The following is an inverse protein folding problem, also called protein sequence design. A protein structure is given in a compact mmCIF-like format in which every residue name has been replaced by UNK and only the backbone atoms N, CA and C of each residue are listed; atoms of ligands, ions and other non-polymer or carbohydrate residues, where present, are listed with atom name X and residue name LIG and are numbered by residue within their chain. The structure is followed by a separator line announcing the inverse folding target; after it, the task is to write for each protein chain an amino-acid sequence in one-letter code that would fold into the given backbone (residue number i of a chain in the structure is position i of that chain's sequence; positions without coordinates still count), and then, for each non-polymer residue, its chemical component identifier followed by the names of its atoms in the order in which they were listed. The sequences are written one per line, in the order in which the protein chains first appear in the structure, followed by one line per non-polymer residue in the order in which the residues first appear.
data_IF_124933075138
#
_entry.id   IF_124933075138
#
_cell.length_a   1.000
_cell.length_b   1.000
_cell.length_c   1.000
_cell.angle_alpha   90.00
_cell.angle_beta   90.00
_cell.angle_gamma   90.00
#
_symmetry.space_group_name_H-M   'P 1'
#
loop_
_entity.id
_entity.type
_entity.pdbx_description
1 polymer ?
#
# COMPACT_ATOMS: atom_id res chain seq x y z
N UNK A 1 7.31 15.37 8.86
CA UNK A 1 6.03 14.77 7.68
C UNK A 1 4.57 14.57 9.07
N UNK A 2 3.50 14.52 8.35
CA UNK A 2 2.36 14.05 8.83
C UNK A 2 2.87 12.55 9.11
N UNK A 3 1.92 11.68 9.55
CA UNK A 3 1.56 10.35 9.35
C UNK A 3 0.83 9.42 7.76
N UNK A 4 -0.14 10.93 7.53
CA UNK A 4 -0.50 10.84 6.26
C UNK A 4 0.23 10.72 4.71
N UNK A 5 1.54 12.01 5.79
CA UNK A 5 2.32 12.07 4.23
C UNK A 5 3.38 10.59 4.21
N UNK A 6 3.62 10.39 5.41
CA UNK A 6 4.83 9.19 5.78
C UNK A 6 4.19 7.80 4.76
N UNK A 7 2.68 7.88 4.97
CA UNK A 7 1.92 6.68 4.17
C UNK A 7 1.95 6.96 2.65
N UNK A 8 1.81 8.36 2.61
CA UNK A 8 1.75 8.21 0.78
C UNK A 8 3.22 8.09 0.62
N UNK A 9 4.39 8.42 1.08
CA UNK A 9 5.93 8.20 0.81
C UNK A 9 6.15 6.69 0.56
N UNK A 10 5.39 6.24 1.36
CA UNK A 10 5.80 4.42 1.41
C UNK A 10 4.75 4.09 0.35
N UNK A 11 3.74 4.40 0.00
CA UNK A 11 2.59 4.02 -0.88
C UNK A 11 3.82 4.14 -2.55
N UNK A 12 3.94 5.30 -2.44
CA UNK A 12 4.38 5.68 -4.26
C UNK A 12 6.06 4.91 -3.70
N UNK A 13 7.17 4.48 -2.96
CA UNK A 13 8.33 3.69 -2.77
C UNK A 13 7.15 2.16 -3.07
N UNK A 14 6.77 1.93 -2.20
CA UNK A 14 5.50 0.73 -3.22
C UNK A 14 4.76 0.67 -4.66
N UNK A 15 4.56 1.32 -4.90
CA UNK A 15 4.62 1.68 -6.23
C UNK A 15 5.44 1.41 -7.39
N UNK A 16 6.40 2.05 -6.77
CA UNK A 16 7.88 2.04 -7.57
C UNK A 16 8.47 1.03 -7.82
N UNK A 17 8.42 -0.20 -6.69
CA UNK A 17 8.69 -1.27 -6.52
C UNK A 17 8.36 -2.23 -7.51
N UNK A 18 7.00 -2.06 -7.74
CA UNK A 18 6.13 -2.90 -8.65
C UNK A 18 6.22 -3.07 -10.06
N UNK A 19 7.34 -2.34 -10.45
CA UNK A 19 7.52 -2.31 -11.79
C UNK A 19 9.04 -3.01 -11.76
N UNK A 20 9.45 -3.18 -11.21
CA UNK A 20 11.32 -3.75 -10.97
C UNK A 20 11.07 -4.37 -9.91
N UNK A 21 12.23 -5.42 -9.43
CA UNK A 21 12.51 -6.24 -8.37
C UNK A 21 13.81 -5.81 -7.63
N UNK A 22 14.13 -4.49 -7.89
CA UNK A 22 14.94 -3.79 -7.23
C UNK A 22 14.26 -4.05 -5.11
N UNK A 23 15.86 -3.87 -5.05
CA UNK A 23 15.99 -3.98 -3.10
C UNK A 23 15.36 -2.67 -2.94
N UNK A 24 14.89 -2.78 -1.54
CA UNK A 24 14.21 -1.35 -0.86
C UNK A 24 15.26 -0.69 -0.95
N UNK A 25 16.57 -0.67 -0.76
CA UNK A 25 17.37 0.19 -0.35
C UNK A 25 17.95 0.78 -1.93
N UNK A 26 17.96 0.29 -3.02
CA UNK A 26 18.21 0.76 -4.84
C UNK A 26 16.80 1.75 -4.56
N UNK A 27 15.49 1.26 -4.64
CA UNK A 27 14.45 2.17 -4.73
C UNK A 27 14.44 3.20 -3.86
N UNK A 28 14.80 3.17 -2.45
CA UNK A 28 14.96 4.41 -1.77
C UNK A 28 15.70 5.23 -1.95
N UNK A 29 17.01 5.04 -2.15
CA UNK A 29 18.51 5.45 -2.65
C UNK A 29 17.84 6.59 -3.99
N UNK A 30 17.32 5.55 -5.09
CA UNK A 30 16.66 6.42 -6.38
C UNK A 30 15.80 7.65 -6.50
N UNK A 31 14.86 7.41 -5.41
CA UNK A 31 13.77 7.89 -4.63
C UNK A 31 13.94 9.30 -4.18
N UNK A 32 15.28 8.94 -3.46
CA UNK A 32 16.08 10.36 -2.58
C UNK A 32 16.82 10.70 -3.71
N UNK A 33 17.60 10.82 -4.70
CA UNK A 33 18.50 11.15 -5.15
C UNK A 33 17.31 12.02 -6.35
N UNK A 34 16.52 11.64 -7.09
CA UNK A 34 15.52 12.58 -8.10
C UNK A 34 14.54 13.66 -7.26
N UNK A 35 14.82 13.24 -5.58
CA UNK A 35 14.13 14.42 -4.73
C UNK A 35 12.28 14.78 -5.47
N UNK A 36 11.80 13.53 -5.57
CA UNK A 36 10.58 13.39 -6.23
C UNK A 36 9.50 13.95 -5.11
N UNK A 37 9.90 13.39 -3.47
CA UNK A 37 9.08 13.70 -2.71
C UNK A 37 9.94 13.27 -1.48
N UNK A 38 9.10 13.71 -0.08
CA UNK A 38 10.03 13.84 1.05
C UNK A 38 9.71 12.32 1.29
N UNK A 39 10.86 11.27 1.64
CA UNK A 39 11.07 10.97 2.65
C UNK A 39 11.81 10.75 4.13
N UNK A 40 10.95 10.04 5.36
CA UNK A 40 11.76 10.17 6.10
C UNK A 40 12.04 8.69 6.54
N UNK A 41 12.51 8.32 7.75
CA UNK A 41 12.61 6.85 8.52
C UNK A 41 11.77 6.06 8.59
N UNK A 42 10.51 6.86 9.15
CA UNK A 42 9.49 6.17 9.46
C UNK A 42 8.65 5.35 7.44
N UNK A 43 8.69 6.49 6.93
CA UNK A 43 7.98 5.87 5.68
C UNK A 43 9.09 4.69 4.78
N UNK A 44 10.39 4.73 4.94
CA UNK A 44 11.37 3.30 4.66
C UNK A 44 10.85 2.24 5.80
N UNK A 45 10.70 2.39 6.71
CA UNK A 45 10.35 1.62 8.08
C UNK A 45 9.37 0.77 7.17
N UNK A 46 8.15 1.82 6.82
CA UNK A 46 6.89 1.27 6.41
C UNK A 46 6.87 0.74 5.38
N UNK A 47 7.72 0.94 3.57
CA UNK A 47 7.87 0.26 2.81
C UNK A 47 8.48 -0.83 3.20
N UNK A 48 9.75 -0.78 3.91
CA UNK A 48 10.25 -2.57 4.05
C UNK A 48 9.45 -3.23 4.55
N UNK A 49 8.86 -3.04 5.76
CA UNK A 49 7.90 -3.78 6.04
C UNK A 49 6.91 -4.71 5.25
N UNK A 50 6.01 -3.85 4.29
CA UNK A 50 5.82 -3.95 3.15
C UNK A 50 6.17 -5.11 1.61
N UNK A 51 7.81 -4.98 1.48
CA UNK A 51 8.11 -5.82 0.81
C UNK A 51 8.46 -6.93 1.60
N UNK A 52 8.60 -7.09 3.28
CA UNK A 52 9.34 -8.24 3.64
C UNK A 52 7.81 -9.01 3.84
N UNK A 53 6.87 -8.83 4.06
CA UNK A 53 5.58 -9.59 4.20
C UNK A 53 4.96 -9.77 2.92
N UNK A 54 5.16 -9.18 1.37
CA UNK A 54 4.44 -8.88 0.45
C UNK A 54 3.96 -10.29 0.30
N UNK A 55 4.29 -10.96 -0.24
CA UNK A 55 4.28 -12.71 -0.29
C UNK A 55 2.89 -12.72 0.95
N UNK A 56 2.73 -12.54 2.15
CA UNK A 56 1.31 -13.15 2.93
C UNK A 56 0.26 -11.82 2.35
N UNK A 57 1.05 -10.31 2.50
CA UNK A 57 0.09 -9.82 1.88
C UNK A 57 -0.80 -9.76 0.12
N UNK A 58 -0.15 -10.21 -0.47
CA UNK A 58 -0.79 -10.35 -1.41
C UNK A 58 -1.34 -12.08 -1.73
N UNK A 59 -1.25 -12.78 -0.58
CA UNK A 59 -2.27 -14.00 -0.26
C UNK A 59 -3.29 -13.43 0.20
N UNK A 60 -3.43 -12.43 0.92
CA UNK A 60 -4.69 -11.75 2.03
C UNK A 60 -5.64 -11.09 0.83
N UNK A 61 -4.85 -10.06 -0.27
CA UNK A 61 -5.58 -9.56 -1.44
C UNK A 61 -6.48 -11.09 -2.19
N UNK A 62 -5.01 -12.04 -2.63
CA UNK A 62 -6.37 -12.47 -3.35
C UNK A 62 -7.45 -13.51 -3.22
N UNK A 63 -6.82 -14.01 -1.80
CA UNK A 63 -8.47 -14.58 -0.51
C UNK A 63 -10.03 -13.69 -1.03
N UNK A 64 -9.45 -12.31 -1.19
CA UNK A 64 -10.92 -11.20 -1.61
C UNK A 64 -11.04 -10.86 -2.44
N UNK A 65 -10.49 -11.30 -3.84
CA UNK A 65 -10.96 -11.30 -4.90
C UNK A 65 -11.75 -12.38 -5.51
N UNK A 66 -12.87 -11.09 -5.97
CA UNK A 66 -13.95 -12.58 -6.39
C UNK A 66 -13.62 -12.39 -8.60
N UNK A 67 -13.36 -13.55 -8.72
CA UNK A 67 -13.48 -13.77 -10.01
C UNK A 67 -12.16 -13.08 -10.96
N UNK A 68 -11.00 -12.15 -10.51
CA UNK A 68 -9.69 -11.94 -10.71
C UNK A 68 -8.44 -12.54 -10.23
N UNK A 69 -7.74 -12.14 -10.96
CA UNK A 69 -6.30 -12.48 -10.14
C UNK A 69 -5.38 -10.73 -9.87
N UNK A 70 -4.65 -11.49 -8.96
CA UNK A 70 -4.05 -10.01 -8.36
C UNK A 70 -3.14 -9.07 -9.51
N UNK A 71 -2.99 -9.88 -10.63
CA UNK A 71 -2.19 -9.75 -11.76
C UNK A 71 -2.90 -8.24 -13.08
N UNK A 72 -4.44 -8.62 -12.51
CA UNK A 72 -5.16 -8.19 -12.70
C UNK A 72 -5.42 -6.65 -12.01
N UNK A 73 -5.38 -6.05 -11.35
CA UNK A 73 -5.25 -5.01 -10.64
C UNK A 73 -4.49 -4.15 -11.22
N UNK A 74 -4.52 -2.89 -11.54
CA UNK A 74 -3.25 -1.45 -11.49
C UNK A 74 -2.88 -2.09 -10.25
N UNK A 75 -1.70 -1.18 -10.89
CA UNK A 75 -0.24 -1.42 -9.86
C UNK A 75 -0.14 -0.18 -8.84
N UNK A 76 -1.74 1.07 -9.31
CA UNK A 76 -1.79 1.89 -8.33
C UNK A 76 -2.85 1.44 -7.15
N UNK A 77 -3.50 0.99 -7.35
CA UNK A 77 -4.53 0.31 -6.50
C UNK A 77 -3.79 -0.69 -5.70
N UNK A 78 -3.22 -2.03 -6.18
CA UNK A 78 -2.35 -2.96 -5.74
C UNK A 78 -1.00 -2.51 -4.34
N UNK A 79 -0.88 -0.91 -4.99
CA UNK A 79 0.04 -0.41 -4.22
C UNK A 79 -0.76 -0.26 -2.61
N UNK A 80 -1.88 1.09 -3.11
CA UNK A 80 -2.42 1.27 -1.92
C UNK A 80 -3.46 -0.06 -1.14
N UNK A 81 -3.36 -1.09 -1.17
CA UNK A 81 -3.96 -2.25 -0.59
C UNK A 81 -2.89 -2.88 -0.24
N UNK A 82 -1.60 -2.83 -0.69
CA UNK A 82 -0.57 -3.59 0.06
C UNK A 82 -0.21 -2.41 1.21
N UNK A 83 -0.18 -1.43 1.16
CA UNK A 83 -0.07 -0.24 1.92
C UNK A 83 -1.02 -0.87 3.43
N UNK A 84 -2.32 -0.71 3.09
CA UNK A 84 -3.32 -0.61 3.85
C UNK A 84 -3.31 -1.76 4.68
N UNK A 85 -3.15 -3.12 4.23
CA UNK A 85 -3.77 -4.63 4.20
C UNK A 85 -2.02 -4.87 5.48
N UNK A 86 -0.99 -4.25 4.73
CA UNK A 86 0.12 -4.53 6.49
C UNK A 86 -0.25 -3.59 7.31
N UNK A 87 -0.92 -2.37 7.15
CA UNK A 87 -1.23 -1.97 8.53
C UNK A 87 -2.39 -2.41 9.33
N UNK A 88 -3.15 -2.67 8.75
CA UNK A 88 -4.12 -3.83 9.23
C UNK A 88 -4.18 -5.18 9.91
N UNK A 89 -2.59 -6.18 9.10
CA UNK A 89 -2.45 -6.62 9.90
C UNK A 89 -0.99 -7.26 10.61
N UNK A 90 -0.30 -6.36 10.19
CA UNK A 90 1.27 -6.02 10.62
C UNK A 90 1.27 -5.03 11.90
N UNK A 91 1.01 -3.79 11.95
CA UNK A 91 0.60 -2.98 12.69
C UNK A 91 -0.12 -2.59 13.73
N UNK A 92 -0.13 -2.78 14.55
CA UNK A 92 -0.61 -2.88 16.38
C UNK A 92 -1.32 -1.97 16.46
N UNK A 93 -0.26 -0.68 16.31
CA UNK A 93 -0.38 0.84 17.00
C UNK A 93 -1.69 1.61 15.46
N UNK A 94 -2.20 1.11 14.19
CA UNK A 94 -2.91 1.22 13.78
C UNK A 94 -4.23 0.82 13.85
N UNK A 95 -5.49 1.28 13.89
CA UNK A 95 -6.56 0.33 13.60
C UNK A 95 -7.00 0.60 12.40
N UNK A 96 -7.88 -0.52 12.05
CA UNK A 96 -8.27 -1.12 10.63
C UNK A 96 -9.32 0.24 10.31
N UNK A 97 -9.95 0.84 10.87
CA UNK A 97 -10.75 1.45 10.57
C UNK A 97 -9.94 3.08 9.97
N UNK A 98 -8.57 3.44 10.64
CA UNK A 98 -8.09 3.94 10.60
C UNK A 98 -7.03 3.75 8.88
N UNK A 99 -6.45 2.53 9.10
CA UNK A 99 -5.63 2.27 7.55
C UNK A 99 -6.64 2.51 6.69
N UNK A 100 -8.16 1.66 6.66
CA UNK A 100 -9.03 1.60 5.54
C UNK A 100 -9.27 3.42 5.10
N UNK A 101 -9.58 3.93 6.16
CA UNK A 101 -9.73 5.65 5.79
C UNK A 101 -8.72 6.19 4.70
N UNK A 102 -7.57 6.05 5.21
CA UNK A 102 -6.25 6.37 4.55
C UNK A 102 -6.01 5.77 3.65
N UNK A 103 -6.45 4.36 3.17
CA UNK A 103 -6.53 3.75 1.97
C UNK A 103 -6.93 4.54 0.99
N UNK A 104 -8.17 5.22 1.42
CA UNK A 104 -9.18 5.49 0.31
C UNK A 104 -9.02 6.94 0.19
N UNK A 105 -8.14 7.64 0.47
CA UNK A 105 -7.64 8.89 0.53
C UNK A 105 -6.63 8.78 -0.09
N UNK A 106 -5.72 8.04 -0.43
CA UNK A 106 -5.14 7.45 -1.49
C UNK A 106 -5.41 7.27 -2.53
N UNK A 107 -6.25 6.43 -2.57
CA UNK A 107 -7.22 6.09 -3.51
C UNK A 107 -7.59 7.18 -4.48
N UNK A 108 -8.56 8.13 -3.66
CA UNK A 108 -9.14 9.32 -4.52
C UNK A 108 -8.15 10.27 -4.85
N UNK A 109 -6.84 9.75 -4.46
CA UNK A 109 -5.83 10.96 -4.53
C UNK A 109 -5.26 10.76 -6.09
N UNK A 110 -4.53 9.49 -6.24
CA UNK A 110 -4.07 8.69 -7.38
C UNK A 110 -5.31 7.84 -8.54
N UNK A 111 -6.38 7.75 -8.03
CA UNK A 111 -7.24 6.94 -9.02
C UNK A 111 -8.41 7.17 -9.17
N UNK A 112 -9.50 6.58 -9.99
CA UNK A 112 -10.64 7.16 -10.34
C UNK A 112 -11.36 6.37 -9.09
N UNK A 113 -13.08 6.72 -9.70
CA UNK A 113 -13.67 6.41 -8.90
C UNK A 113 -14.48 4.54 -8.71
N UNK A 114 -14.00 4.40 -9.82
CA UNK A 114 -14.42 2.70 -9.61
C UNK A 114 -13.32 2.24 -8.98
N UNK A 115 -11.93 2.89 -9.32
CA UNK A 115 -10.62 1.97 -8.70
C UNK A 115 -11.00 2.21 -7.04
N UNK A 116 -11.47 3.32 -6.61
CA UNK A 116 -11.82 4.03 -5.17
C UNK A 116 -12.43 3.19 -4.62
N UNK A 117 -13.81 2.18 -5.38
CA UNK A 117 -14.95 1.47 -4.89
C UNK A 117 -14.53 0.37 -5.00
N UNK A 118 -12.95 -0.33 -5.89
CA UNK A 118 -12.87 -1.29 -6.01
C UNK A 118 -12.05 -1.60 -4.48
N UNK A 119 -11.10 -0.67 -3.81
CA UNK A 119 -10.28 -0.96 -2.75
C UNK A 119 -11.14 -0.69 -1.49
N UNK A 120 -12.08 0.44 -1.64
CA UNK A 120 -12.48 0.52 -0.85
C UNK A 120 -13.41 -1.38 -0.03
N UNK A 121 -14.22 -1.43 -1.36
CA UNK A 121 -15.02 -2.87 -1.11
C UNK A 121 -13.84 -4.15 -0.76
N UNK A 122 -12.65 -4.12 -1.22
CA UNK A 122 -11.74 -5.15 -0.73
C UNK A 122 -11.51 -5.14 0.61
N UNK A 123 -11.20 -3.99 1.19
CA UNK A 123 -10.91 -3.68 2.35
C UNK A 123 -11.97 -3.66 3.43
N UNK A 124 -12.91 -3.81 3.02
CA UNK A 124 -14.42 -4.21 4.12
C UNK A 124 -14.14 -5.13 4.10
N UNK A 125 -13.87 -6.38 3.13
CA UNK A 125 -14.24 -7.82 3.27
C UNK A 125 -12.94 -8.29 4.12
N UNK A 126 -11.56 -7.46 3.74
CA UNK A 126 -10.26 -7.94 4.65
C UNK A 126 -10.99 -7.66 5.96
N UNK A 127 -11.45 -6.87 6.59
CA UNK A 127 -11.57 -6.16 7.59
C UNK A 127 -12.92 -7.07 8.32
N UNK A 128 -13.84 -7.63 7.56
CA UNK A 128 -14.94 -8.70 8.42
C UNK A 128 -14.02 -9.98 8.53
N UNK A 129 -13.01 -10.25 7.58
CA UNK A 129 -12.55 -11.38 8.06
C UNK A 129 -11.44 -11.67 9.06
N UNK A 130 -11.59 -11.32 10.27
CA UNK A 130 -10.66 -11.26 10.91
C UNK A 130 -10.79 -12.84 12.18
#
# INVERSE_FOLDING_TARGET
MTRHQMREAAFLLTFEQSFSNDSVDEIVSVAKECELFEIDDAAVKLFRGIVENRDSIDTIIQKHLKNWTIDRISKVSLAVLRVAIYEMRFCDEVSDDIAISEAVILAQTYTLKDDVNFVNGVLASVNKDQ
#
